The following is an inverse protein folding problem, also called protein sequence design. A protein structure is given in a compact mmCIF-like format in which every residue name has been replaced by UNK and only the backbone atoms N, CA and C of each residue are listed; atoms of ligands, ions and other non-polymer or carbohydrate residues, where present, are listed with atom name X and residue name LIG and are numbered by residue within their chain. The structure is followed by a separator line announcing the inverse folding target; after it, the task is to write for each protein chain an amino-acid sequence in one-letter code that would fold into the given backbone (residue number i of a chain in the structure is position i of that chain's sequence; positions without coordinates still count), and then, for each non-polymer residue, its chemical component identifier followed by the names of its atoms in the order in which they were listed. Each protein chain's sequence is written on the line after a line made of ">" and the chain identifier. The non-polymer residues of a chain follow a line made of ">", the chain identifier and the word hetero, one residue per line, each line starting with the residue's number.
data_IF_832916569902
#
_entry.id   IF_832916569902
#
_cell.length_a   1.000
_cell.length_b   1.000
_cell.length_c   1.000
_cell.angle_alpha   90.00
_cell.angle_beta   90.00
_cell.angle_gamma   90.00
#
_symmetry.space_group_name_H-M   'P 1'
#
loop_
_entity.id
_entity.type
_entity.pdbx_description
1 polymer ?
#
# COMPACT_ATOMS: atom_id res chain seq x y z
N UNK A 1 3.28 27.93 12.59
CA UNK A 1 2.88 29.16 12.59
C UNK A 1 2.05 30.15 11.92
N UNK A 2 1.67 30.18 11.05
CA UNK A 2 1.18 30.73 10.32
C UNK A 2 -0.44 30.19 10.48
N UNK A 3 -0.51 29.19 10.37
CA UNK A 3 -2.09 28.42 10.71
C UNK A 3 -2.30 28.75 12.13
N UNK A 4 -1.18 28.26 13.25
CA UNK A 4 -2.08 28.94 14.15
C UNK A 4 -2.44 30.68 14.58
N UNK A 5 -1.38 31.45 13.92
CA UNK A 5 -1.35 32.42 13.80
C UNK A 5 -2.98 32.91 13.25
N UNK A 6 -3.83 32.16 12.68
CA UNK A 6 -4.67 32.53 12.21
C UNK A 6 -5.70 31.87 13.29
N UNK A 7 -5.74 30.95 13.76
CA UNK A 7 -6.66 30.54 14.65
C UNK A 7 -6.85 31.04 15.89
N UNK A 8 -5.61 31.97 16.15
CA UNK A 8 -5.06 32.89 17.14
C UNK A 8 -6.07 33.84 17.17
N UNK A 9 -6.37 34.27 15.86
CA UNK A 9 -6.99 35.59 15.07
C UNK A 9 -5.43 36.77 15.01
N UNK A 10 -4.58 36.17 14.78
CA UNK A 10 -3.31 37.13 14.62
C UNK A 10 -3.06 37.67 13.18
N UNK A 11 -3.97 36.90 12.24
CA UNK A 11 -4.01 36.96 10.93
C UNK A 11 -5.32 36.80 10.41
N UNK A 12 -6.14 37.36 9.70
CA UNK A 12 -6.82 37.58 8.77
C UNK A 12 -6.78 36.79 8.17
N UNK A 13 -6.00 36.35 7.44
CA UNK A 13 -5.60 35.47 5.78
C UNK A 13 -5.24 34.39 5.90
N UNK A 14 -5.72 33.02 5.99
CA UNK A 14 -5.23 32.02 5.61
C UNK A 14 -4.36 31.87 4.74
N UNK A 15 -4.75 32.12 3.62
CA UNK A 15 -3.72 32.09 2.19
C UNK A 15 -2.45 32.42 2.17
N UNK A 16 -1.61 33.17 3.41
CA UNK A 16 -0.72 33.50 3.65
C UNK A 16 -0.42 31.82 4.24
N UNK A 17 -0.47 30.71 4.63
CA UNK A 17 -0.35 29.49 5.10
C UNK A 17 0.44 28.65 3.97
N UNK A 18 -0.70 28.99 2.66
CA UNK A 18 -0.45 28.00 1.89
C UNK A 18 0.89 28.38 0.72
N UNK A 19 1.79 27.06 0.44
CA UNK A 19 2.75 27.21 -0.16
C UNK A 19 3.09 27.20 -1.19
N UNK A 20 1.56 26.07 -1.82
CA UNK A 20 1.75 25.73 -3.35
C UNK A 20 0.17 25.54 -3.35
N UNK A 21 -0.49 25.29 -4.92
CA UNK A 21 -1.42 24.70 -5.03
C UNK A 21 -0.96 23.85 -6.76
N UNK A 22 -1.52 22.91 -6.53
CA UNK A 22 -1.14 22.21 -7.95
C UNK A 22 -2.42 21.51 -8.35
N UNK A 23 -2.36 21.75 -10.09
CA UNK A 23 -3.15 21.08 -10.71
C UNK A 23 -2.73 19.40 -11.09
N UNK A 24 -3.39 18.56 -11.05
CA UNK A 24 -2.53 16.99 -11.18
C UNK A 24 -3.90 16.31 -11.36
N UNK A 25 -4.92 16.56 -11.74
CA UNK A 25 -5.99 16.02 -12.62
C UNK A 25 -7.47 16.04 -11.49
N UNK A 26 -8.07 15.10 -11.94
CA UNK A 26 -9.40 14.77 -11.46
C UNK A 26 -9.78 13.83 -10.25
N UNK A 27 -10.86 14.78 -9.35
CA UNK A 27 -10.86 13.75 -7.67
C UNK A 27 -9.29 13.46 -7.27
N UNK A 28 -8.61 14.62 -7.00
CA UNK A 28 -7.50 13.64 -6.11
C UNK A 28 -8.15 13.72 -4.23
N UNK A 29 -7.69 12.57 -3.77
CA UNK A 29 -8.17 11.80 -2.61
C UNK A 29 -6.88 11.65 -1.52
N UNK A 30 -6.41 10.84 -1.99
CA UNK A 30 -5.03 10.50 -0.81
C UNK A 30 -3.27 10.90 -1.58
N UNK A 31 -3.04 10.69 -0.58
CA UNK A 31 -1.33 11.77 -0.85
C UNK A 31 -0.35 10.34 0.03
N UNK A 32 0.53 10.12 -0.71
CA UNK A 32 1.84 9.37 0.05
C UNK A 32 2.81 10.05 -0.14
N UNK A 33 4.04 10.19 0.11
CA UNK A 33 5.29 10.49 -0.09
C UNK A 33 6.91 9.97 0.33
N UNK A 34 7.22 9.92 -0.32
CA UNK A 34 8.68 9.06 -0.69
C UNK A 34 9.93 9.34 0.31
N UNK A 35 9.96 10.76 0.70
CA UNK A 35 10.79 10.74 1.76
C UNK A 35 12.45 11.78 0.76
N UNK A 36 11.53 11.24 -0.42
CA UNK A 36 12.91 12.38 -1.63
C UNK A 36 12.46 13.35 -2.04
N UNK A 37 11.72 13.74 -1.94
CA UNK A 37 10.90 14.99 -2.16
C UNK A 37 9.55 14.96 -3.20
N UNK A 38 8.99 13.64 -3.48
CA UNK A 38 8.23 13.23 -4.12
C UNK A 38 6.67 12.86 -3.26
N UNK A 39 5.36 13.15 -4.40
CA UNK A 39 4.28 13.11 -3.31
C UNK A 39 3.54 12.13 -4.57
N UNK A 40 2.84 11.55 -4.02
CA UNK A 40 1.82 10.37 -4.85
C UNK A 40 0.52 10.56 -4.69
N UNK A 41 -0.43 11.07 -5.72
CA UNK A 41 -1.78 11.69 -5.34
C UNK A 41 -2.60 10.96 -6.01
N UNK A 42 -3.29 10.03 -5.42
CA UNK A 42 -3.97 9.19 -6.16
C UNK A 42 -5.25 10.30 -6.89
N UNK A 43 -6.56 9.80 -8.10
CA UNK A 43 -7.19 10.48 -8.86
C UNK A 43 -8.38 9.63 -9.07
N UNK A 44 -9.08 9.77 -8.14
CA UNK A 44 -10.37 9.07 -7.63
C UNK A 44 -11.38 8.98 -8.96
N UNK A 45 -11.18 10.41 -10.11
CA UNK A 45 -12.37 10.20 -10.93
C UNK A 45 -11.48 9.98 -12.11
N UNK A 46 -10.05 10.40 -12.38
CA UNK A 46 -9.11 9.96 -13.38
C UNK A 46 -8.98 8.46 -13.64
N UNK A 47 -8.96 7.76 -12.39
CA UNK A 47 -8.42 6.13 -12.16
C UNK A 47 -7.19 6.13 -12.20
N UNK A 48 -6.51 7.24 -12.18
CA UNK A 48 -4.67 7.36 -11.88
C UNK A 48 -4.13 7.38 -10.78
N UNK A 49 -2.87 7.09 -10.46
CA UNK A 49 -2.05 7.94 -9.26
C UNK A 49 -0.96 8.99 -10.39
N UNK A 50 -0.82 10.59 -9.61
CA UNK A 50 0.57 11.16 -10.12
C UNK A 50 1.37 11.47 -8.99
N UNK A 51 2.44 10.91 -9.69
CA UNK A 51 3.97 11.50 -9.07
C UNK A 51 4.69 13.06 -9.58
N UNK A 52 4.22 13.75 -8.16
CA UNK A 52 4.91 15.44 -8.75
C UNK A 52 5.73 15.54 -7.52
N UNK A 53 6.47 16.73 -7.48
CA UNK A 53 7.55 16.96 -6.88
C UNK A 53 7.68 18.13 -5.88
N UNK A 54 7.27 18.33 -4.60
CA UNK A 54 6.86 19.31 -3.55
C UNK A 54 7.51 20.50 -4.22
N UNK A 55 9.15 20.51 -3.91
CA UNK A 55 9.78 21.97 -4.32
C UNK A 55 9.49 22.28 -5.05
N UNK A 56 9.79 21.47 -6.81
CA UNK A 56 9.19 21.96 -8.05
C UNK A 56 7.72 22.69 -7.90
N UNK A 57 6.92 21.93 -7.08
CA UNK A 57 5.09 22.71 -6.85
C UNK A 57 5.57 24.20 -6.33
N UNK A 58 6.41 24.31 -5.14
CA UNK A 58 6.68 25.40 -4.54
C UNK A 58 7.18 26.40 -5.55
N UNK A 59 8.05 26.27 -6.53
CA UNK A 59 8.46 27.00 -7.11
C UNK A 59 8.08 27.33 -8.50
N UNK A 60 7.14 26.42 -9.08
CA UNK A 60 5.70 26.97 -9.73
C UNK A 60 4.95 28.28 -9.01
N UNK A 61 4.34 27.90 -8.25
CA UNK A 61 3.17 28.84 -7.01
C UNK A 61 4.05 30.29 -7.45
N UNK A 62 5.41 29.89 -6.42
CA UNK A 62 5.96 31.35 -6.42
C UNK A 62 6.34 32.19 -7.63
N UNK A 63 6.23 31.62 -8.76
CA UNK A 63 6.15 32.22 -9.99
C UNK A 63 7.10 32.01 -11.00
N UNK A 64 8.02 30.55 -10.85
CA UNK A 64 8.72 30.07 -11.67
C UNK A 64 7.28 29.01 -12.63
N UNK A 65 7.22 29.64 -13.70
CA UNK A 65 6.54 28.86 -14.52
C UNK A 65 6.94 27.85 -15.29
N UNK A 66 8.16 27.87 -15.23
CA UNK A 66 9.23 27.00 -16.39
C UNK A 66 9.54 25.59 -15.08
N UNK A 67 9.26 25.12 -13.86
CA UNK A 67 9.30 24.68 -12.91
C UNK A 67 8.02 23.09 -13.28
N UNK A 68 8.60 22.00 -14.06
CA UNK A 68 7.62 21.40 -13.71
C UNK A 68 7.39 20.35 -12.62
N UNK A 69 6.11 20.47 -12.24
CA UNK A 69 6.38 19.65 -10.78
C UNK A 69 5.78 18.22 -11.08
N UNK A 70 4.63 17.97 -11.95
CA UNK A 70 4.23 16.68 -12.19
C UNK A 70 5.02 15.32 -12.95
N UNK A 71 6.29 14.99 -12.40
CA UNK A 71 6.53 13.53 -12.77
C UNK A 71 6.89 12.72 -13.90
N UNK A 72 5.30 11.80 -13.12
CA UNK A 72 4.73 11.09 -13.51
C UNK A 72 3.53 10.55 -14.09
N UNK A 73 2.96 9.87 -14.28
CA UNK A 73 0.97 9.85 -14.49
C UNK A 73 0.92 8.09 -14.57
N UNK A 74 0.48 7.41 -13.79
CA UNK A 74 0.40 5.74 -14.05
C UNK A 74 -1.24 5.62 -13.97
N UNK A 75 -1.60 4.72 -14.94
CA UNK A 75 -3.18 4.66 -15.12
C UNK A 75 -3.24 3.22 -14.22
N UNK A 76 -4.33 3.33 -13.40
CA UNK A 76 -5.19 2.68 -12.43
C UNK A 76 -6.14 1.65 -12.53
N UNK A 77 -6.77 0.53 -11.78
CA UNK A 77 -7.94 0.28 -11.37
C UNK A 77 -8.97 1.07 -11.22
N UNK A 78 -10.34 1.17 -11.17
CA UNK A 78 -11.28 2.05 -10.79
C UNK A 78 -10.79 2.54 -9.57
N UNK A 79 -11.06 4.07 -9.43
CA UNK A 79 -11.51 4.78 -8.63
C UNK A 79 -10.36 4.77 -7.01
N UNK A 80 -9.32 4.95 -7.37
CA UNK A 80 -8.29 4.47 -6.83
C UNK A 80 -8.00 5.50 -5.32
N UNK A 81 -8.92 4.99 -4.20
CA UNK A 81 -8.37 5.98 -3.22
C UNK A 81 -6.76 5.80 -2.05
N UNK A 82 -7.58 4.95 -0.49
CA UNK A 82 -6.22 4.97 -0.20
C UNK A 82 -4.74 4.42 -0.81
N UNK A 83 -3.27 5.22 -0.69
CA UNK A 83 -2.32 5.10 -1.18
C UNK A 83 -1.95 5.16 0.11
N UNK A 84 -0.24 4.21 0.50
CA UNK A 84 0.72 4.28 1.38
C UNK A 84 1.84 4.01 0.75
N UNK A 85 2.95 5.11 0.81
CA UNK A 85 4.33 4.48 0.67
C UNK A 85 5.07 3.09 1.76
N UNK A 86 5.67 2.94 1.28
CA UNK A 86 6.51 1.83 2.16
C UNK A 86 7.50 2.41 3.04
N UNK A 87 7.79 2.36 4.36
CA UNK A 87 7.97 2.87 5.41
C UNK A 87 7.74 4.58 5.32
N UNK A 88 6.74 4.63 5.21
CA UNK A 88 6.31 5.76 5.41
C UNK A 88 5.59 6.64 7.05
N UNK A 89 5.40 5.35 7.87
CA UNK A 89 5.49 5.67 8.96
C UNK A 89 6.45 5.79 10.23
N UNK A 90 7.37 5.86 9.35
CA UNK A 90 8.51 6.35 9.93
C UNK A 90 9.16 7.23 9.51
N UNK A 91 9.98 8.53 9.97
CA UNK A 91 10.54 9.48 9.77
C UNK A 91 11.67 9.25 8.51
N UNK A 92 11.53 8.00 7.63
CA UNK A 92 12.21 7.48 6.98
C UNK A 92 11.80 6.62 5.80
N UNK A 93 10.84 7.36 5.21
CA UNK A 93 10.64 6.25 3.94
C UNK A 93 11.58 6.28 2.87
N UNK A 94 11.12 4.59 2.79
CA UNK A 94 12.60 4.11 1.54
C UNK A 94 12.19 4.61 0.36
N UNK A 95 11.10 4.86 -0.18
CA UNK A 95 11.28 5.57 -1.41
C UNK A 95 10.74 4.27 -2.81
N UNK A 96 10.48 3.02 -2.02
CA UNK A 96 10.65 1.61 -2.83
C UNK A 96 9.38 1.40 -3.47
N UNK A 97 8.21 1.68 -2.52
CA UNK A 97 7.09 0.82 -2.88
C UNK A 97 6.49 1.61 -2.58
N UNK A 98 4.80 1.72 -3.37
CA UNK A 98 3.52 2.47 -2.66
C UNK A 98 2.47 0.90 -3.18
N UNK A 99 1.62 0.72 -2.21
CA UNK A 99 0.40 0.32 -1.85
C UNK A 99 -0.99 1.06 -2.30
N UNK A 100 -2.30 0.66 -3.64
CA UNK A 100 -3.62 1.81 -3.69
C UNK A 100 -4.09 0.81 -3.79
N UNK A 101 -5.49 1.05 -2.94
CA UNK A 101 -6.88 0.11 -3.04
C UNK A 101 -7.57 1.39 -3.80
N UNK A 102 -7.80 0.22 -4.75
CA UNK A 102 -9.22 0.61 -5.68
C UNK A 102 -10.65 0.24 -5.66
N UNK A 103 -11.55 1.17 -5.88
CA UNK A 103 -13.11 0.59 -5.33
C UNK A 103 -12.78 -0.02 -5.98
N UNK A 104 -12.66 -0.49 -7.30
CA UNK A 104 -13.62 -1.77 -8.55
C UNK A 104 -12.46 -1.85 -9.39
N UNK A 105 -12.15 -2.99 -10.00
CA UNK A 105 -11.64 -3.47 -11.15
C UNK A 105 -12.21 -2.86 -12.79
N UNK A 106 -11.20 -2.78 -13.36
CA UNK A 106 -11.56 -2.62 -14.83
C UNK A 106 -11.98 -4.46 -15.98
N UNK A 107 -12.72 -4.58 -15.87
CA UNK A 107 -13.47 -5.88 -16.46
C UNK A 107 -12.51 -7.50 -16.19
N UNK A 108 -12.07 -7.09 -15.21
CA UNK A 108 -11.15 -8.64 -15.02
C UNK A 108 -12.76 -9.78 -14.34
N UNK A 109 -13.52 -9.60 -14.23
CA UNK A 109 -14.36 -11.23 -13.83
C UNK A 109 -15.99 -10.86 -14.41
N UNK A 110 -15.95 -10.83 -15.73
CA UNK A 110 -17.20 -10.25 -16.36
C UNK A 110 -18.82 -11.18 -15.82
N UNK A 111 -18.13 -12.30 -15.58
CA UNK A 111 -18.89 -13.35 -15.12
C UNK A 111 -20.13 -12.28 -13.63
N UNK A 112 -18.88 -11.94 -13.05
CA UNK A 112 -19.37 -11.61 -11.76
C UNK A 112 -19.85 -9.84 -11.64
N UNK A 113 -19.49 -9.15 -12.66
CA UNK A 113 -19.61 -8.36 -12.82
C UNK A 113 -18.74 -7.65 -13.34
N UNK A 114 -18.09 -5.80 -14.11
CA UNK A 114 -17.58 -5.16 -14.80
C UNK A 114 -16.79 -4.80 -13.78
N UNK A 115 -16.90 -4.21 -12.79
CA UNK A 115 -17.24 -3.74 -11.42
C UNK A 115 -16.00 -4.24 -10.85
N UNK A 116 -16.24 -6.07 -10.23
CA UNK A 116 -16.07 -6.69 -9.02
C UNK A 116 -14.76 -7.78 -9.82
N UNK A 117 -13.95 -7.82 -8.55
CA UNK A 117 -13.68 -7.63 -7.38
C UNK A 117 -12.82 -5.90 -7.30
N UNK A 118 -12.90 -5.81 -6.15
CA UNK A 118 -11.91 -4.55 -5.37
C UNK A 118 -10.92 -4.86 -5.79
N UNK A 119 -9.55 -3.63 -5.80
CA UNK A 119 -8.19 -4.22 -6.03
C UNK A 119 -7.64 -3.55 -5.21
N UNK A 120 -6.42 -4.42 -5.16
CA UNK A 120 -5.10 -3.80 -4.68
C UNK A 120 -3.94 -3.46 -5.46
N UNK A 121 -2.84 -2.32 -5.66
CA UNK A 121 -2.37 -2.82 -6.77
C UNK A 121 -1.12 -1.70 -5.91
N UNK A 122 0.31 -3.00 -6.15
CA UNK A 122 1.36 -2.17 -5.62
C UNK A 122 2.10 -2.15 -6.45
N UNK A 123 3.13 -0.63 -6.22
CA UNK A 123 3.82 0.16 -7.28
C UNK A 123 5.07 0.31 -7.30
N UNK A 124 5.82 -0.03 -7.92
CA UNK A 124 7.46 0.49 -8.12
C UNK A 124 7.79 1.69 -7.98
N UNK A 125 8.04 2.57 -7.38
CA UNK A 125 8.20 4.15 -7.20
C UNK A 125 10.06 4.04 -6.40
N UNK A 126 10.98 3.57 -7.18
CA UNK A 126 12.12 3.16 -7.20
C UNK A 126 13.04 4.10 -7.97
N UNK A 127 12.57 4.09 -9.06
CA UNK A 127 12.88 4.98 -9.99
C UNK A 127 12.24 6.62 -10.25
N UNK A 128 12.45 6.90 -11.62
CA UNK A 128 11.84 8.68 -11.72
C UNK A 128 10.50 7.88 -12.82
N UNK A 129 9.99 6.75 -13.18
CA UNK A 129 8.92 6.51 -13.59
C UNK A 129 8.40 4.95 -12.83
N UNK A 130 6.94 5.27 -12.32
CA UNK A 130 6.17 4.53 -11.64
C UNK A 130 5.79 3.25 -12.55
N UNK A 131 6.24 1.77 -12.00
CA UNK A 131 5.67 0.86 -12.54
C UNK A 131 4.76 0.24 -11.75
N UNK A 132 3.77 -0.95 -12.50
CA UNK A 132 3.13 -1.61 -12.12
C UNK A 132 3.79 -2.81 -11.45
N UNK A 133 4.00 -3.22 -10.42
CA UNK A 133 4.45 -4.47 -9.96
C UNK A 133 3.84 -5.58 -9.31
N UNK A 134 2.21 -5.68 -8.98
CA UNK A 134 1.41 -6.13 -8.44
C UNK A 134 0.18 -5.53 -8.32
N UNK A 135 -1.01 -6.14 -8.90
CA UNK A 135 -2.41 -6.22 -9.40
C UNK A 135 -2.80 -7.49 -8.63
N UNK A 136 -3.41 -7.50 -7.75
CA UNK A 136 -4.26 -8.33 -6.93
C UNK A 136 -5.78 -8.08 -6.79
N UNK A 137 -6.98 -8.56 -7.08
CA UNK A 137 -8.13 -8.54 -6.47
C UNK A 137 -8.04 -9.23 -5.14
N UNK A 138 -9.27 -8.12 -4.30
CA UNK A 138 -9.45 -7.91 -2.90
C UNK A 138 -10.66 -8.33 -2.42
N UNK A 139 -11.29 -8.84 -1.72
CA UNK A 139 -12.47 -9.00 -1.28
C UNK A 139 -12.83 -7.88 -0.15
N UNK A 140 -13.83 -7.57 -0.27
CA UNK A 140 -14.85 -5.80 0.10
C UNK A 140 -13.54 -4.92 0.28
N UNK A 141 -13.85 -3.75 0.37
CA UNK A 141 -13.30 -2.04 -0.22
C UNK A 141 -11.72 -2.45 0.59
N UNK A 142 -10.69 -2.14 0.07
CA UNK A 142 -9.35 -1.91 0.65
C UNK A 142 -9.50 -0.31 1.22
N UNK A 143 -9.07 -0.42 2.51
CA UNK A 143 -9.22 0.81 3.59
C UNK A 143 -7.76 0.92 4.67
N UNK A 144 -7.07 1.69 3.56
CA UNK A 144 -5.52 1.86 4.52
C UNK A 144 -4.73 0.53 4.11
N UNK A 145 -3.21 1.15 4.35
CA UNK A 145 -2.24 0.06 3.84
C UNK A 145 -1.34 0.43 4.97
N UNK A 146 -0.48 -0.38 5.34
CA UNK A 146 0.88 0.00 5.89
C UNK A 146 2.19 -1.66 5.03
N UNK A 147 3.14 -0.59 4.70
CA UNK A 147 4.16 -1.36 3.95
C UNK A 147 5.55 -1.02 4.91
N UNK A 148 5.98 -2.08 5.92
CA UNK A 148 7.01 -2.21 6.21
C UNK A 148 7.97 -3.18 6.67
N UNK A 149 9.20 -3.67 6.42
CA UNK A 149 10.17 -4.16 6.83
C UNK A 149 9.87 -5.47 7.40
N UNK A 150 9.53 -6.94 6.81
CA UNK A 150 9.57 -8.21 7.48
C UNK A 150 9.94 -8.37 8.63
N UNK A 151 11.19 -7.72 8.92
CA UNK A 151 12.43 -8.11 10.04
C UNK A 151 11.67 -6.85 11.28
N UNK A 152 10.86 -5.91 10.91
CA UNK A 152 10.33 -5.16 12.07
C UNK A 152 8.96 -6.04 12.95
N UNK A 153 8.36 -7.20 12.26
CA UNK A 153 7.61 -7.67 12.55
C UNK A 153 7.97 -8.26 13.58
N UNK A 154 7.04 -8.22 14.98
CA UNK A 154 7.28 -8.89 16.28
C UNK A 154 5.92 -9.62 16.32
N UNK A 155 5.19 -10.40 15.73
CA UNK A 155 4.29 -11.11 15.97
C UNK A 155 3.74 -11.91 16.98
N UNK A 156 2.74 -11.64 18.00
CA UNK A 156 2.53 -12.16 19.28
C UNK A 156 1.27 -12.82 19.12
N UNK A 157 0.95 -13.86 19.92
CA UNK A 157 -0.16 -14.86 19.87
C UNK A 157 -1.27 -13.54 20.58
N UNK A 158 -2.11 -13.39 19.82
CA UNK A 158 -2.80 -12.96 20.33
C UNK A 158 -4.59 -13.93 20.97
N UNK A 159 -4.85 -14.57 20.33
CA UNK A 159 -6.06 -15.75 20.38
C UNK A 159 -5.51 -16.86 21.31
N UNK A 160 -5.90 -17.23 22.22
CA UNK A 160 -6.12 -18.20 23.09
C UNK A 160 -5.94 -19.78 22.38
N UNK A 161 -5.36 -20.72 22.15
CA UNK A 161 -5.14 -21.57 21.16
C UNK A 161 -5.97 -22.63 21.62
N UNK A 162 -6.56 -22.92 22.96
CA UNK A 162 -7.28 -23.67 23.36
C UNK A 162 -8.93 -23.43 22.78
N UNK A 163 -9.00 -22.62 21.76
CA UNK A 163 -10.05 -22.42 21.51
C UNK A 163 -10.20 -23.47 20.07
N UNK A 164 -9.04 -23.75 19.77
CA UNK A 164 -9.06 -24.57 18.72
C UNK A 164 -8.40 -25.51 18.97
N UNK A 165 -9.02 -26.67 19.35
CA UNK A 165 -8.68 -28.08 19.82
C UNK A 165 -7.51 -28.84 18.80
N UNK A 166 -7.99 -28.75 17.33
CA UNK A 166 -7.34 -29.34 16.43
C UNK A 166 -5.41 -28.34 15.99
N UNK A 167 -5.52 -27.79 16.20
CA UNK A 167 -4.25 -26.56 16.23
C UNK A 167 -3.08 -27.12 16.58
N UNK A 168 -2.23 -27.11 16.13
CA UNK A 168 -0.55 -27.60 16.50
C UNK A 168 -0.53 -26.06 17.62
N UNK A 169 -0.53 -26.47 18.50
CA UNK A 169 -0.03 -25.43 20.29
C UNK A 169 1.45 -24.99 19.97
N UNK A 170 2.03 -25.65 20.04
CA UNK A 170 3.66 -25.20 19.72
C UNK A 170 3.88 -26.26 18.84
N UNK A 171 5.19 -24.95 18.11
CA UNK A 171 6.09 -25.11 17.13
C UNK A 171 6.80 -26.35 17.08
N UNK A 172 7.35 -26.83 18.02
CA UNK A 172 7.90 -28.14 17.70
C UNK A 172 6.90 -29.63 17.79
N UNK A 173 5.63 -29.21 18.00
CA UNK A 173 4.57 -30.28 17.83
C UNK A 173 4.10 -29.88 16.21
N UNK A 174 4.92 -28.91 15.47
CA UNK A 174 4.62 -28.96 13.94
C UNK A 174 5.64 -29.59 12.96
N UNK A 175 5.64 -29.78 11.96
CA UNK A 175 6.91 -29.98 10.65
C UNK A 175 6.39 -31.50 9.63
N UNK A 176 7.13 -31.87 8.98
CA UNK A 176 6.72 -32.32 8.49
C UNK A 176 7.32 -34.18 8.21
N UNK A 177 6.18 -34.77 8.84
CA UNK A 177 6.54 -36.67 8.35
C UNK A 177 6.12 -36.93 7.66
N UNK A 178 7.33 -37.96 7.11
CA UNK A 178 7.33 -38.41 5.55
C UNK A 178 7.40 -39.86 6.04
N UNK A 179 6.07 -40.87 5.50
CA UNK A 179 6.15 -42.07 5.26
C UNK A 179 6.11 -42.71 4.30
N UNK A 180 7.46 -42.88 3.82
CA UNK A 180 7.61 -43.64 2.06
C UNK A 180 7.10 -42.70 1.34
N UNK A 181 5.92 -42.60 0.52
CA UNK A 181 5.67 -41.29 -0.18
C UNK A 181 4.26 -40.11 0.42
N UNK A 182 4.03 -41.27 1.66
CA UNK A 182 2.95 -40.18 2.29
C UNK A 182 3.88 -39.05 3.09
N UNK A 183 3.25 -37.75 2.91
CA UNK A 183 3.81 -36.63 3.63
C UNK A 183 3.00 -35.90 4.78
N UNK A 184 3.04 -35.58 5.85
CA UNK A 184 2.22 -35.05 6.74
C UNK A 184 2.23 -33.81 7.17
N UNK A 185 2.25 -32.68 6.64
CA UNK A 185 2.12 -31.69 6.91
C UNK A 185 1.75 -30.76 8.29
N UNK A 186 2.66 -30.62 9.31
CA UNK A 186 1.52 -29.94 10.43
C UNK A 186 1.74 -28.62 10.48
N UNK A 187 1.30 -27.65 10.92
CA UNK A 187 1.60 -26.13 10.90
C UNK A 187 0.16 -25.54 11.93
N UNK A 188 0.74 -24.60 11.82
CA UNK A 188 -0.10 -23.37 12.88
C UNK A 188 -0.66 -22.31 11.74
N UNK A 189 -1.94 -22.03 11.50
CA UNK A 189 -1.55 -20.47 10.68
C UNK A 189 -2.35 -19.50 11.81
N UNK A 190 -1.11 -18.42 12.45
CA UNK A 190 -1.52 -17.61 12.87
C UNK A 190 -1.15 -16.35 12.61
N UNK A 191 -1.89 -15.61 11.93
CA UNK A 191 -1.95 -14.22 11.49
C UNK A 191 -0.55 -13.41 11.86
N UNK A 192 0.14 -12.62 10.89
CA UNK A 192 0.63 -12.89 9.79
C UNK A 192 1.04 -14.01 9.25
N UNK A 193 1.63 -14.92 10.06
CA UNK A 193 2.72 -16.09 9.70
C UNK A 193 2.17 -17.53 9.54
N UNK A 194 2.80 -18.74 9.37
CA UNK A 194 2.61 -20.23 9.16
C UNK A 194 3.60 -20.17 10.66
N UNK A 195 2.97 -21.36 11.24
CA UNK A 195 4.64 -21.77 12.30
C UNK A 195 6.00 -22.83 11.53
N UNK A 196 5.30 -23.10 10.10
CA UNK A 196 5.87 -23.56 9.63
C UNK A 196 6.06 -22.61 7.84
N UNK A 197 7.12 -21.99 7.94
CA UNK A 197 7.23 -20.75 6.78
C UNK A 197 7.51 -21.90 5.02
N UNK A 198 8.29 -22.80 5.65
CA UNK A 198 8.97 -23.69 4.36
C UNK A 198 9.04 -24.78 4.83
N UNK A 199 8.83 -25.60 3.49
CA UNK A 199 8.83 -27.37 3.66
C UNK A 199 8.97 -27.66 2.14
N UNK A 200 9.43 -28.65 1.78
CA UNK A 200 10.28 -29.15 0.73
C UNK A 200 9.81 -30.97 0.79
N UNK A 201 8.63 -31.09 -0.26
CA UNK A 201 8.25 -32.04 -1.09
C UNK A 201 9.01 -32.61 -2.71
N UNK A 202 8.92 -33.97 -2.38
CA UNK A 202 9.11 -34.12 -4.10
C UNK A 202 8.30 -34.80 -4.51
N UNK A 203 8.71 -35.00 -6.28
CA UNK A 203 7.61 -35.04 -7.21
C UNK A 203 7.03 -36.81 -6.74
N UNK A 204 5.88 -36.79 -6.55
CA UNK A 204 5.10 -38.14 -6.53
C UNK A 204 4.50 -38.13 -5.43
N UNK A 205 5.16 -37.33 -4.16
CA UNK A 205 4.40 -37.26 -2.85
C UNK A 205 2.58 -36.99 -3.06
N UNK A 206 2.45 -37.87 -1.82
CA UNK A 206 0.90 -37.53 -1.33
C UNK A 206 0.80 -36.57 0.22
N UNK A 207 0.36 -35.49 0.26
CA UNK A 207 0.07 -35.01 1.01
C UNK A 207 -0.90 -34.91 1.99
#
# INVERSE_FOLDING_TARGET
>A
AKVLDWFDGKSEKLDSAIVAEVEIGLGPLHTAFDGRGNAYTTLFLDSALVKWNVDAAIKFHAGDKSAKYVVDRLDLQYQPGHVNASQSETTKADGKWLCVGCKFSKDRFLPVGPLHPENEQIIDISSEKMVLAGDHPVRGEPHDFIIFKRELLRPKQVYDMDYFPHAVKDAKDGGVVRNGKKVTVKMTSQAPAFSLPEFTLKKGDEV
#
